data_IF_020188378430
#
_entry.id   IF_020188378430
#
_cell.length_a   1.000
_cell.length_b   1.000
_cell.length_c   1.000
_cell.angle_alpha   90.00
_cell.angle_beta   90.00
_cell.angle_gamma   90.00
#
_symmetry.space_group_name_H-M   'P 1'
#
loop_
_entity.id
_entity.type
_entity.pdbx_description
1 polymer ?
#
# COMPACT_ATOMS: atom_id res chain seq x y z
N UNK A 1 56.69 0.02 11.64
CA UNK A 1 55.84 -0.76 12.54
C UNK A 1 54.65 -0.61 11.53
N UNK A 2 53.85 -1.73 11.11
CA UNK A 2 52.74 -1.54 10.28
C UNK A 2 51.70 -2.44 11.05
N UNK A 3 50.32 -1.24 11.83
CA UNK A 3 49.84 -1.82 12.70
C UNK A 3 48.65 -2.93 11.94
N UNK A 4 47.76 -3.94 12.93
CA UNK A 4 47.24 -4.81 11.88
C UNK A 4 45.63 -4.60 11.61
N UNK A 5 45.26 -5.02 10.76
CA UNK A 5 43.76 -4.78 10.09
C UNK A 5 43.05 -6.03 11.00
N UNK A 6 42.00 -5.15 12.02
CA UNK A 6 41.25 -6.46 12.01
C UNK A 6 40.02 -6.65 11.34
N UNK A 7 40.15 -7.41 10.26
CA UNK A 7 39.71 -8.20 9.48
C UNK A 7 38.33 -8.45 10.00
N UNK A 8 37.12 -7.72 9.87
CA UNK A 8 35.84 -8.16 10.37
C UNK A 8 35.34 -8.91 8.62
N UNK A 9 34.55 -10.02 8.94
CA UNK A 9 34.31 -11.23 8.18
C UNK A 9 32.91 -10.82 7.73
N UNK A 10 32.64 -10.07 7.09
CA UNK A 10 31.36 -10.07 6.29
C UNK A 10 30.52 -11.33 6.27
N UNK A 11 29.61 -11.57 6.51
CA UNK A 11 28.90 -12.61 6.23
C UNK A 11 28.13 -12.67 5.07
N UNK A 12 27.36 -11.74 4.79
CA UNK A 12 26.42 -11.49 3.76
C UNK A 12 25.68 -9.83 3.98
N UNK A 13 24.78 -9.64 2.57
CA UNK A 13 24.14 -8.11 2.94
C UNK A 13 22.75 -8.61 2.21
N UNK A 14 21.54 -8.84 2.81
CA UNK A 14 20.13 -8.02 1.80
C UNK A 14 20.28 -6.95 1.18
N UNK A 15 20.09 -6.06 0.27
CA UNK A 15 19.77 -4.91 -0.24
C UNK A 15 18.46 -4.37 -0.43
N UNK A 16 18.09 -4.38 0.18
CA UNK A 16 16.21 -4.06 0.06
C UNK A 16 15.90 -2.78 -0.59
N UNK A 17 14.72 -2.84 -1.40
CA UNK A 17 13.50 -1.35 -1.96
C UNK A 17 12.41 -1.86 -1.39
N UNK A 18 10.90 -1.34 -0.84
CA UNK A 18 9.81 -1.73 -0.61
C UNK A 18 8.97 -0.83 -1.05
N UNK A 19 7.70 -1.30 -1.68
CA UNK A 19 6.88 -0.03 -1.89
C UNK A 19 5.18 -0.38 -1.41
N UNK A 20 4.88 0.70 -1.11
CA UNK A 20 3.81 1.07 -1.60
C UNK A 20 3.74 2.76 -1.64
N UNK A 21 2.94 3.61 -0.85
CA UNK A 21 2.69 4.99 -1.26
C UNK A 21 1.63 5.81 -0.25
N UNK A 22 1.36 6.10 0.86
CA UNK A 22 0.38 7.01 2.12
C UNK A 22 1.29 7.74 2.97
N UNK A 23 0.24 8.31 3.43
CA UNK A 23 0.45 9.71 4.45
C UNK A 23 0.51 9.42 6.20
N UNK A 24 0.93 11.00 6.81
CA UNK A 24 1.67 11.24 8.18
C UNK A 24 1.19 12.84 8.56
N UNK A 25 0.38 13.03 9.53
CA UNK A 25 0.59 14.06 11.15
C UNK A 25 -0.38 15.39 10.37
N UNK A 26 -0.52 15.78 11.12
CA UNK A 26 -1.48 17.16 11.66
C UNK A 26 -1.06 18.60 11.04
N UNK A 27 -1.48 18.78 9.88
CA UNK A 27 -2.17 20.04 9.65
C UNK A 27 -3.36 19.90 9.23
N UNK A 28 -4.31 21.19 9.03
CA UNK A 28 -5.53 20.76 8.53
C UNK A 28 -5.53 19.96 7.06
N UNK A 29 -6.34 19.09 7.49
CA UNK A 29 -5.94 17.94 6.33
C UNK A 29 -6.95 17.56 5.01
N UNK A 30 -6.20 18.79 4.21
CA UNK A 30 -6.87 19.49 2.89
C UNK A 30 -6.67 18.02 1.87
N UNK A 31 -7.96 17.92 1.87
CA UNK A 31 -8.27 16.39 1.38
C UNK A 31 -7.81 16.22 0.24
N UNK A 32 -6.45 16.71 -0.86
CA UNK A 32 -6.74 17.13 -2.00
C UNK A 32 -7.32 18.14 -2.90
N UNK A 33 -8.36 18.47 -2.41
CA UNK A 33 -9.37 19.62 -2.54
C UNK A 33 -9.34 20.95 -2.05
N UNK A 34 -9.93 21.73 -2.35
CA UNK A 34 -10.58 23.39 -2.18
C UNK A 34 -11.00 23.22 -0.65
N UNK A 35 -11.03 22.46 0.10
CA UNK A 35 -11.94 22.15 1.29
C UNK A 35 -11.37 21.05 2.59
N UNK A 36 -11.30 21.21 3.63
CA UNK A 36 -11.15 20.32 4.67
C UNK A 36 -12.16 20.32 5.51
N UNK A 37 -11.99 18.72 6.57
CA UNK A 37 -12.55 19.30 8.23
C UNK A 37 -11.91 19.75 9.27
N UNK A 38 -12.81 19.62 10.01
CA UNK A 38 -12.43 20.24 11.52
C UNK A 38 -11.52 21.16 11.61
N UNK A 39 -12.27 22.38 10.25
CA UNK A 39 -11.21 23.77 10.36
C UNK A 39 -12.09 25.02 9.77
N UNK A 40 -11.85 26.47 10.25
CA UNK A 40 -12.78 27.25 9.96
C UNK A 40 -11.59 28.72 10.18
N UNK A 41 -12.63 29.62 9.16
CA UNK A 41 -12.04 31.07 8.82
C UNK A 41 -12.61 32.05 9.41
N UNK A 42 -11.45 32.81 10.46
CA UNK A 42 -12.22 34.09 11.12
C UNK A 42 -13.10 35.18 10.49
N UNK A 43 -13.97 35.25 10.76
CA UNK A 43 -15.17 36.12 10.51
C UNK A 43 -15.52 36.44 8.67
N UNK A 44 -16.02 37.60 7.77
CA UNK A 44 -16.30 37.90 7.36
C UNK A 44 -17.42 37.32 6.22
N UNK A 45 -18.85 36.96 6.65
CA UNK A 45 -19.84 36.40 6.35
C UNK A 45 -20.53 37.33 5.80
N UNK A 46 -20.83 37.26 4.68
CA UNK A 46 -21.84 37.33 3.84
C UNK A 46 -22.90 37.06 3.54
N UNK A 47 -23.52 36.22 3.71
CA UNK A 47 -24.86 35.18 4.03
C UNK A 47 -24.56 33.85 4.55
N UNK A 48 -25.42 33.51 5.07
CA UNK A 48 -25.50 32.17 5.59
C UNK A 48 -26.66 31.46 4.67
N UNK A 49 -26.60 29.55 4.55
CA UNK A 49 -27.90 28.98 4.19
C UNK A 49 -27.87 27.90 4.85
N UNK A 50 -28.76 26.95 4.93
CA UNK A 50 -29.34 26.08 6.14
C UNK A 50 -29.00 25.01 4.60
N UNK A 51 -28.12 23.89 4.93
CA UNK A 51 -27.51 23.10 3.97
C UNK A 51 -26.51 21.82 4.63
N UNK A 52 -26.48 20.77 3.86
CA UNK A 52 -25.22 20.03 4.13
C UNK A 52 -23.95 20.45 3.88
N UNK A 53 -23.12 20.06 4.73
CA UNK A 53 -21.10 20.28 4.41
C UNK A 53 -20.91 20.14 3.14
N UNK A 54 -21.31 18.85 2.38
CA UNK A 54 -21.00 18.38 0.89
C UNK A 54 -21.41 19.81 0.43
N UNK A 55 -22.58 20.26 0.25
CA UNK A 55 -23.24 21.27 -0.89
C UNK A 55 -22.05 22.70 -0.13
N UNK A 56 -22.25 22.90 0.85
CA UNK A 56 -21.91 24.33 0.91
C UNK A 56 -20.67 24.80 -0.17
N UNK A 57 -19.72 24.07 -0.50
CA UNK A 57 -18.94 25.09 -1.30
C UNK A 57 -19.70 24.87 -2.62
N UNK A 58 -20.72 24.44 -3.02
CA UNK A 58 -21.38 24.43 -4.45
C UNK A 58 -21.96 25.88 -4.14
N UNK A 59 -22.73 25.90 -2.75
CA UNK A 59 -23.32 27.01 -2.49
C UNK A 59 -22.78 28.55 -2.33
N UNK A 60 -21.30 28.03 -2.09
CA UNK A 60 -20.10 29.56 -2.38
C UNK A 60 -19.86 29.80 -3.55
N UNK A 61 -19.91 28.50 -4.49
CA UNK A 61 -19.77 28.73 -6.03
C UNK A 61 -20.70 29.87 -6.63
N UNK A 62 -22.10 29.46 -6.48
CA UNK A 62 -22.95 30.14 -6.65
C UNK A 62 -23.14 31.70 -6.27
N UNK A 63 -22.83 32.11 -5.24
CA UNK A 63 -22.92 33.56 -3.82
C UNK A 63 -21.77 34.13 -4.51
N UNK A 64 -22.31 35.37 -5.34
CA UNK A 64 -21.48 36.53 -6.06
C UNK A 64 -20.87 37.22 -4.58
N UNK A 65 -19.26 36.82 -4.57
CA UNK A 65 -18.45 37.54 -3.91
C UNK A 65 -17.69 36.61 -2.97
N UNK A 66 -18.35 35.47 -2.99
CA UNK A 66 -17.82 34.11 -1.74
C UNK A 66 -16.50 33.80 -2.64
N UNK A 67 -15.50 33.81 -1.59
CA UNK A 67 -14.27 33.71 -1.92
C UNK A 67 -13.92 32.39 -1.24
N UNK A 68 -14.79 32.11 0.05
CA UNK A 68 -14.27 31.28 1.26
C UNK A 68 -15.77 31.25 1.80
N UNK A 69 -15.88 29.30 2.63
CA UNK A 69 -16.95 29.00 3.21
C UNK A 69 -16.47 28.46 4.87
N UNK A 70 -17.25 28.18 5.68
CA UNK A 70 -17.61 27.70 7.05
C UNK A 70 -18.67 26.71 7.07
N UNK A 71 -18.40 25.71 6.71
CA UNK A 71 -20.00 24.86 7.37
C UNK A 71 -20.12 24.69 9.36
N UNK A 72 -21.47 24.61 9.75
CA UNK A 72 -20.98 24.44 11.33
C UNK A 72 -22.45 23.36 11.62
N UNK A 73 -22.41 22.93 12.55
CA UNK A 73 -24.17 21.77 13.18
C UNK A 73 -24.91 23.44 13.64
N UNK A 74 -24.41 24.68 13.61
CA UNK A 74 -25.75 25.31 13.78
C UNK A 74 -27.22 25.09 12.93
N UNK A 75 -28.10 25.22 13.92
CA UNK A 75 -29.38 24.95 13.64
C UNK A 75 -29.58 23.90 12.77
N UNK A 76 -28.89 23.12 12.72
CA UNK A 76 -29.17 21.81 12.00
C UNK A 76 -28.47 21.72 10.47
N UNK A 77 -27.37 22.42 10.39
CA UNK A 77 -26.86 22.43 9.30
C UNK A 77 -26.44 23.53 8.48
N UNK A 78 -25.83 24.80 9.05
CA UNK A 78 -25.42 25.94 8.43
C UNK A 78 -24.42 26.49 7.56
N UNK A 79 -24.51 26.68 6.13
CA UNK A 79 -23.16 26.99 5.70
C UNK A 79 -23.15 29.07 5.42
N UNK A 80 -22.07 29.12 6.16
CA UNK A 80 -21.92 30.43 6.22
C UNK A 80 -20.97 30.88 4.95
N UNK A 81 -21.26 31.82 4.33
CA UNK A 81 -20.28 32.23 2.90
C UNK A 81 -19.74 33.32 3.43
N UNK A 82 -18.44 33.51 2.67
CA UNK A 82 -17.39 33.93 3.76
C UNK A 82 -16.07 34.80 2.31
N UNK A 83 -16.00 36.85 2.37
CA UNK A 83 -15.10 36.94 1.37
C UNK A 83 -13.87 37.74 1.81
N UNK A 84 -13.09 38.02 0.57
CA UNK A 84 -11.43 38.57 1.21
C UNK A 84 -10.67 37.56 0.56
N UNK A 85 -9.39 38.00 0.92
CA UNK A 85 -8.43 37.80 0.45
C UNK A 85 -7.85 36.13 0.99
N UNK A 86 -8.08 35.10 1.03
CA UNK A 86 -7.61 34.01 1.88
C UNK A 86 -7.27 32.71 1.36
N UNK A 87 -6.52 32.26 2.04
CA UNK A 87 -5.47 31.13 1.17
C UNK A 87 -5.68 29.87 1.96
N UNK A 88 -5.35 28.55 2.03
CA UNK A 88 -5.29 27.79 2.79
C UNK A 88 -4.44 27.26 4.00
N UNK A 89 -3.95 28.27 4.02
CA UNK A 89 -2.84 28.75 5.31
C UNK A 89 -3.14 30.00 6.30
N UNK A 90 -4.49 30.06 5.38
CA UNK A 90 -5.62 31.23 6.55
C UNK A 90 -6.62 30.49 7.60
N UNK A 91 -6.35 29.29 7.54
CA UNK A 91 -7.47 28.34 7.91
C UNK A 91 -6.83 27.16 9.44
N UNK A 92 -7.76 27.64 10.35
CA UNK A 92 -7.22 27.43 11.73
C UNK A 92 -7.89 25.66 11.48
N UNK A 93 -7.74 24.83 12.33
CA UNK A 93 -8.05 23.77 12.93
C UNK A 93 -9.02 24.20 14.02
N UNK A 94 -10.03 23.15 14.34
CA UNK A 94 -11.25 23.59 15.37
C UNK A 94 -11.54 22.33 16.14
N UNK A 95 -11.65 22.12 17.46
CA UNK A 95 -11.94 20.45 18.01
C UNK A 95 -13.57 20.45 17.45
N UNK A 96 -14.14 20.77 16.77
CA UNK A 96 -15.44 20.07 16.65
C UNK A 96 -15.04 19.36 15.39
N UNK A 97 -15.10 18.11 15.32
CA UNK A 97 -14.99 17.15 14.00
C UNK A 97 -15.89 17.29 12.52
N UNK A 98 -16.98 17.76 13.18
CA UNK A 98 -18.49 18.18 12.34
C UNK A 98 -18.05 19.60 11.47
N UNK A 99 -17.58 20.43 11.78
CA UNK A 99 -17.31 21.77 11.14
C UNK A 99 -16.24 21.31 9.69
N UNK A 100 -16.54 21.68 8.81
CA UNK A 100 -16.16 22.07 7.29
C UNK A 100 -15.57 23.40 6.67
N UNK A 101 -14.14 23.64 6.18
CA UNK A 101 -13.85 24.93 5.25
C UNK A 101 -13.85 24.87 4.32
N UNK A 102 -13.49 25.83 3.02
CA UNK A 102 -13.00 25.59 2.01
C UNK A 102 -12.70 27.41 0.79
N UNK A 103 -11.86 27.19 0.57
CA UNK A 103 -11.71 28.52 -0.29
C UNK A 103 -12.34 28.10 -1.61
N UNK A 104 -12.08 29.13 -2.78
CA UNK A 104 -12.49 29.32 -4.44
C UNK A 104 -11.18 29.48 -4.94
N UNK A 105 -10.13 29.09 -5.62
CA UNK A 105 -9.37 29.15 -6.56
C UNK A 105 -10.29 30.07 -7.58
N UNK A 106 -9.68 31.26 -7.99
CA UNK A 106 -10.41 32.18 -8.77
C UNK A 106 -10.45 31.82 -10.53
N UNK A 107 -11.23 31.08 -10.77
CA UNK A 107 -11.64 30.58 -12.36
C UNK A 107 -12.47 29.59 -12.60
N UNK A 108 -13.67 29.98 -13.37
CA UNK A 108 -14.46 28.47 -13.81
C UNK A 108 -13.94 27.57 -14.51
N UNK A 109 -14.51 26.62 -14.80
CA UNK A 109 -15.35 25.62 -15.98
C UNK A 109 -15.66 24.91 -15.25
N UNK A 110 -17.22 23.94 -16.08
CA UNK A 110 -17.57 22.90 -15.33
C UNK A 110 -16.85 21.46 -15.35
N UNK A 111 -15.99 21.58 -14.36
CA UNK A 111 -15.32 20.08 -14.02
C UNK A 111 -16.21 19.20 -13.43
N UNK A 112 -15.65 17.83 -14.80
CA UNK A 112 -16.44 16.61 -14.16
C UNK A 112 -15.73 16.08 -13.03
N UNK A 113 -15.88 16.07 -11.39
CA UNK A 113 -15.51 15.87 -10.37
C UNK A 113 -15.17 14.02 -10.10
N UNK A 114 -14.10 13.69 -10.69
CA UNK A 114 -13.25 12.57 -10.86
C UNK A 114 -13.15 12.38 -9.40
N UNK A 115 -13.57 10.98 -8.78
CA UNK A 115 -13.63 10.57 -8.11
C UNK A 115 -12.01 9.80 -7.12
N UNK A 116 -11.16 10.85 -7.61
CA UNK A 116 -9.92 9.59 -7.36
C UNK A 116 -9.69 8.77 -8.40
N UNK A 117 -10.15 8.06 -8.81
CA UNK A 117 -10.58 6.64 -9.85
C UNK A 117 -10.95 7.20 -11.63
N UNK A 118 -11.09 6.00 -12.19
CA UNK A 118 -11.12 5.96 -13.56
C UNK A 118 -13.02 6.85 -13.82
N UNK A 119 -13.59 7.04 -12.95
CA UNK A 119 -15.12 7.31 -13.08
C UNK A 119 -15.69 8.74 -12.38
N UNK A 120 -16.80 9.09 -12.56
CA UNK A 120 -17.70 10.09 -11.84
C UNK A 120 -18.78 9.96 -12.38
N UNK A 121 -19.28 11.05 -10.70
CA UNK A 121 -20.98 11.38 -11.33
C UNK A 121 -21.09 12.39 -11.93
N UNK A 122 -22.90 12.25 -12.57
CA UNK A 122 -22.96 13.74 -13.14
C UNK A 122 -22.28 13.95 -14.24
N UNK A 123 -21.67 12.65 -14.81
CA UNK A 123 -21.31 12.97 -16.19
C UNK A 123 -21.49 12.06 -17.51
N UNK A 124 -21.17 12.40 -18.66
CA UNK A 124 -21.45 11.38 -19.59
C UNK A 124 -20.42 11.42 -20.66
N UNK A 125 -20.32 10.64 -22.21
CA UNK A 125 -19.28 10.39 -23.03
C UNK A 125 -20.28 10.69 -24.53
N UNK A 126 -19.76 11.78 -24.94
CA UNK A 126 -21.01 11.32 -26.52
C UNK A 126 -20.78 10.12 -26.88
N UNK A 127 -22.07 9.50 -27.47
CA UNK A 127 -22.19 8.56 -28.26
C UNK A 127 -21.23 7.72 -28.11
N UNK A 128 -20.60 6.74 -29.41
CA UNK A 128 -19.77 5.43 -29.82
C UNK A 128 -19.55 4.07 -28.96
N UNK A 129 -21.37 4.38 -28.54
CA UNK A 129 -21.95 2.56 -28.13
C UNK A 129 -21.54 1.40 -28.76
N UNK A 130 -21.29 0.50 -28.06
CA UNK A 130 -21.17 -0.66 -28.84
C UNK A 130 -21.93 -1.89 -28.34
N UNK A 131 -22.34 -1.61 -26.94
CA UNK A 131 -23.56 -2.07 -26.69
C UNK A 131 -23.79 -1.84 -25.13
N UNK A 132 -24.88 -2.59 -24.43
CA UNK A 132 -25.48 -1.92 -23.06
C UNK A 132 -25.88 -3.57 -22.77
N UNK A 133 -25.91 -2.88 -21.35
CA UNK A 133 -26.43 -4.27 -20.49
C UNK A 133 -27.21 -3.78 -19.03
N UNK A 134 -28.57 -3.94 -18.63
CA UNK A 134 -29.20 -3.92 -17.24
C UNK A 134 -27.90 -4.29 -16.25
N UNK A 135 -27.81 -3.45 -15.30
CA UNK A 135 -26.46 -4.03 -14.35
C UNK A 135 -26.57 -2.61 -13.55
N UNK A 136 -26.07 -2.74 -12.21
CA UNK A 136 -25.88 -1.84 -11.09
C UNK A 136 -24.99 -0.53 -11.40
N UNK A 137 -24.61 0.23 -10.96
CA UNK A 137 -23.93 1.74 -11.69
C UNK A 137 -22.11 0.92 -11.10
N UNK A 138 -22.23 0.26 -10.03
CA UNK A 138 -20.87 0.18 -9.08
C UNK A 138 -20.10 -1.11 -10.28
N UNK A 139 -21.57 -2.10 -10.82
CA UNK A 139 -20.71 -3.10 -11.79
C UNK A 139 -20.24 -2.72 -13.07
N UNK A 140 -20.68 -1.58 -13.39
CA UNK A 140 -20.37 -0.97 -15.04
C UNK A 140 -19.22 -1.28 -15.41
N UNK A 141 -18.21 -0.39 -14.54
CA UNK A 141 -16.84 -0.55 -15.06
C UNK A 141 -16.15 -1.53 -15.45
N UNK A 142 -16.31 -2.96 -14.45
CA UNK A 142 -15.76 -4.02 -14.22
C UNK A 142 -16.66 -4.50 -15.49
N UNK A 143 -17.56 -4.54 -15.91
CA UNK A 143 -18.25 -5.11 -17.32
C UNK A 143 -17.81 -4.63 -18.52
N UNK A 144 -17.74 -2.97 -18.60
CA UNK A 144 -16.90 -2.55 -19.64
C UNK A 144 -15.52 -3.17 -19.66
N UNK A 145 -14.77 -3.45 -18.75
CA UNK A 145 -13.12 -3.68 -18.64
C UNK A 145 -13.58 -5.63 -18.95
N UNK A 146 -14.38 -5.96 -19.27
CA UNK A 146 -14.59 -7.22 -19.66
C UNK A 146 -15.18 -7.53 -21.39
N UNK A 147 -15.51 -6.30 -21.58
CA UNK A 147 -16.21 -6.06 -22.88
C UNK A 147 -15.23 -6.18 -24.03
N UNK A 148 -14.90 -6.60 -25.10
CA UNK A 148 -13.87 -6.42 -25.86
C UNK A 148 -14.14 -5.49 -26.58
N UNK A 149 -12.84 -4.16 -27.13
CA UNK A 149 -13.08 -3.00 -27.70
C UNK A 149 -13.80 -2.08 -26.71
N UNK A 150 -14.19 -1.95 -25.63
CA UNK A 150 -14.77 -0.99 -24.52
C UNK A 150 -13.55 -0.34 -24.36
N UNK A 151 -13.48 1.13 -24.17
CA UNK A 151 -12.74 2.04 -23.99
C UNK A 151 -13.22 3.09 -22.89
N UNK A 152 -14.39 3.17 -22.60
CA UNK A 152 -15.43 3.92 -21.78
C UNK A 152 -16.27 3.47 -21.52
N UNK A 153 -17.49 3.93 -20.46
CA UNK A 153 -18.72 3.62 -20.33
C UNK A 153 -19.53 5.17 -19.75
N UNK A 154 -21.33 4.62 -20.13
CA UNK A 154 -21.90 5.51 -19.44
C UNK A 154 -22.93 4.53 -18.62
N UNK A 155 -22.92 5.11 -17.45
CA UNK A 155 -24.37 4.51 -16.38
C UNK A 155 -25.24 5.30 -15.98
N UNK A 156 -26.78 5.28 -16.25
CA UNK A 156 -27.92 5.84 -16.35
C UNK A 156 -28.78 4.98 -15.69
N UNK A 157 -29.86 5.71 -15.22
CA UNK A 157 -31.57 5.17 -14.40
C UNK A 157 -32.23 4.70 -15.71
N UNK A 158 -31.85 4.42 -16.99
CA UNK A 158 -33.23 3.96 -17.95
C UNK A 158 -32.94 2.40 -17.35
N UNK A 159 -33.92 2.21 -17.69
CA UNK A 159 -34.55 0.95 -17.62
C UNK A 159 -34.36 0.32 -15.78
N UNK A 160 -34.14 1.06 -14.61
CA UNK A 160 -34.02 0.57 -13.89
C UNK A 160 -32.62 0.31 -13.76
N UNK A 161 -31.25 0.98 -14.49
CA UNK A 161 -30.15 0.80 -14.76
C UNK A 161 -29.29 0.45 -15.50
N UNK A 162 -28.86 0.83 -16.13
CA UNK A 162 -28.35 0.39 -17.28
C UNK A 162 -26.83 0.89 -17.98
N UNK A 163 -25.77 -0.27 -17.91
CA UNK A 163 -24.81 0.65 -18.01
C UNK A 163 -24.42 0.22 -19.99
N UNK A 164 -24.12 1.38 -20.43
CA UNK A 164 -23.82 1.70 -21.53
C UNK A 164 -22.43 1.36 -22.01
N UNK A 165 -21.59 0.41 -22.87
CA UNK A 165 -19.99 0.14 -22.83
C UNK A 165 -19.49 0.78 -24.72
N UNK A 166 -19.00 1.53 -24.04
CA UNK A 166 -18.58 2.84 -25.54
C UNK A 166 -17.27 2.34 -25.64
N UNK A 167 -16.51 2.95 -27.28
CA UNK A 167 -15.33 2.84 -27.96
C UNK A 167 -14.85 3.46 -28.51
N UNK A 168 -13.01 3.60 -28.88
CA UNK A 168 -12.59 4.75 -29.28
C UNK A 168 -11.88 5.11 -28.02
N UNK A 169 -11.17 6.41 -28.93
CA UNK A 169 -10.03 7.02 -28.19
C UNK A 169 -10.64 8.42 -27.06
N UNK A 170 -10.94 8.58 -25.89
CA UNK A 170 -11.54 9.42 -24.84
C UNK A 170 -10.71 9.22 -23.58
N UNK A 171 -10.23 10.57 -22.98
CA UNK A 171 -9.99 10.66 -21.50
C UNK A 171 -10.53 11.44 -20.85
N UNK A 172 -9.93 11.79 -19.58
CA UNK A 172 -10.80 12.10 -18.79
C UNK A 172 -11.59 13.71 -18.47
N UNK A 173 -10.80 14.23 -19.80
CA UNK A 173 -11.20 15.99 -20.25
C UNK A 173 -11.88 15.88 -21.11
N UNK A 174 -12.43 15.21 -21.88
CA UNK A 174 -13.80 14.67 -23.02
C UNK A 174 -14.99 14.04 -22.15
N UNK A 175 -15.27 14.32 -20.77
CA UNK A 175 -16.49 13.87 -20.32
C UNK A 175 -16.72 15.00 -20.07
N UNK A 176 -18.39 15.00 -20.12
CA UNK A 176 -19.08 16.57 -19.81
C UNK A 176 -19.85 16.04 -18.87
N UNK A 177 -20.22 17.12 -17.70
CA UNK A 177 -21.08 17.36 -16.63
C UNK A 177 -22.67 17.44 -17.35
N UNK A 178 -22.78 16.44 -16.42
CA UNK A 178 -24.91 16.35 -17.24
C UNK A 178 -25.65 16.79 -15.58
N UNK A 179 -26.85 17.13 -16.08
CA UNK A 179 -27.91 17.63 -14.89
C UNK A 179 -28.08 16.61 -14.08
N UNK A 180 -28.27 15.34 -14.47
CA UNK A 180 -28.58 14.29 -14.08
C UNK A 180 -27.23 13.66 -13.01
N UNK A 181 -27.65 13.54 -11.54
CA UNK A 181 -26.51 13.13 -10.55
C UNK A 181 -26.50 12.14 -10.61
N UNK A 182 -27.61 10.79 -10.90
CA UNK A 182 -27.61 9.49 -10.66
C UNK A 182 -26.83 9.04 -12.17
N UNK A 183 -26.42 9.63 -13.26
CA UNK A 183 -25.49 9.22 -13.69
C UNK A 183 -24.15 9.05 -13.57
N UNK A 184 -23.41 8.02 -14.21
CA UNK A 184 -21.93 7.52 -13.75
C UNK A 184 -21.46 7.24 -15.34
N UNK A 185 -19.76 8.18 -15.63
CA UNK A 185 -19.34 7.93 -16.44
C UNK A 185 -18.09 7.66 -15.86
N UNK A 186 -16.93 6.77 -16.90
CA UNK A 186 -15.82 6.56 -16.95
C UNK A 186 -15.01 6.07 -17.49
N UNK A 187 -13.64 6.34 -18.00
CA UNK A 187 -13.26 5.73 -18.78
C UNK A 187 -11.75 4.46 -18.70
N UNK A 188 -11.62 3.91 -19.53
CA UNK A 188 -10.75 2.52 -19.40
C UNK A 188 -9.04 3.53 -19.88
N UNK A 189 -8.33 4.46 -19.09
CA UNK A 189 -7.33 4.66 -19.74
C UNK A 189 -6.60 5.69 -18.55
N UNK A 190 -5.40 5.56 -18.16
CA UNK A 190 -4.01 4.48 -18.62
C UNK A 190 -4.38 3.55 -18.48
N UNK A 191 -3.77 1.88 -18.95
CA UNK A 191 -3.71 0.65 -18.26
C UNK A 191 -2.87 0.38 -17.69
N UNK A 192 -2.78 0.90 -16.44
CA UNK A 192 -2.21 0.55 -15.52
C UNK A 192 -2.51 -0.03 -13.96
N UNK A 193 -2.78 -1.65 -14.33
CA UNK A 193 -2.95 -2.73 -13.81
C UNK A 193 -3.91 -2.91 -12.23
N UNK A 194 -4.67 -1.66 -12.48
CA UNK A 194 -5.62 -1.16 -11.33
C UNK A 194 -4.86 -1.72 -9.83
N UNK A 195 -4.31 -1.31 -9.72
CA UNK A 195 -3.37 -0.78 -8.10
C UNK A 195 -3.39 0.52 -8.02
N UNK A 196 -3.46 1.02 -6.66
CA UNK A 196 -3.13 1.94 -6.18
C UNK A 196 -2.05 1.65 -5.00
N UNK A 197 -1.54 2.53 -4.99
CA UNK A 197 -0.08 2.96 -3.90
C UNK A 197 -0.53 3.31 -2.72
N UNK A 198 -0.11 2.67 -1.41
CA UNK A 198 -0.69 2.57 -0.28
C UNK A 198 -0.16 2.67 1.36
N UNK A 199 1.43 3.17 1.57
CA UNK A 199 2.79 3.70 2.34
C UNK A 199 4.40 3.78 1.90
N UNK A 200 4.65 2.79 1.16
CA UNK A 200 5.96 3.12 0.62
C UNK A 200 7.48 3.36 1.37
N UNK A 201 8.75 2.43 1.20
CA UNK A 201 9.74 3.21 1.86
C UNK A 201 11.06 2.81 0.64
N UNK A 202 11.46 3.31 -0.03
CA UNK A 202 12.78 3.31 -1.08
C UNK A 202 14.02 3.40 -0.20
N UNK A 203 13.86 3.82 1.26
CA UNK A 203 15.33 4.26 2.51
C UNK A 203 16.29 4.81 1.54
N UNK A 204 15.80 5.98 0.82
CA UNK A 204 16.56 6.67 0.36
C UNK A 204 17.33 7.99 1.85
N UNK A 205 17.31 7.72 2.87
CA UNK A 205 17.52 8.56 3.77
C UNK A 205 19.38 7.78 3.69
N UNK A 206 19.95 8.83 4.06
CA UNK A 206 21.68 8.41 3.95
C UNK A 206 21.81 8.03 6.05
N UNK A 207 21.41 7.28 5.97
CA UNK A 207 21.08 7.37 7.99
C UNK A 207 20.72 5.50 8.52
N UNK A 208 20.08 5.96 9.74
CA UNK A 208 19.11 4.96 10.16
C UNK A 208 17.76 4.63 9.51
N UNK A 209 17.23 3.67 9.89
CA UNK A 209 16.34 2.97 8.96
C UNK A 209 15.04 4.02 10.20
N UNK A 210 14.14 4.55 9.21
CA UNK A 210 12.67 5.36 9.58
C UNK A 210 11.63 4.91 10.06
N UNK A 211 12.16 4.91 11.89
CA UNK A 211 11.58 4.30 12.91
C UNK A 211 9.79 4.69 13.03
N UNK A 212 9.03 5.41 12.14
CA UNK A 212 8.14 6.01 11.61
C UNK A 212 7.22 4.92 10.98
N UNK A 213 8.16 3.90 10.11
CA UNK A 213 7.70 2.79 9.41
C UNK A 213 8.03 1.54 9.73
N UNK A 214 9.61 1.75 10.54
CA UNK A 214 9.59 0.21 11.12
C UNK A 214 10.01 0.23 12.53
N UNK A 215 9.88 -1.21 13.14
CA UNK A 215 10.30 -1.30 14.43
C UNK A 215 11.03 -2.56 14.03
N UNK A 216 11.52 -2.87 15.40
CA UNK A 216 12.91 -4.13 15.47
C UNK A 216 12.12 -5.22 16.13
N UNK A 217 11.83 -6.48 16.20
CA UNK A 217 12.40 -7.16 16.96
C UNK A 217 13.87 -7.82 17.25
N UNK A 218 13.68 -8.00 18.61
CA UNK A 218 15.00 -8.05 19.66
C UNK A 218 15.23 -9.41 20.44
N UNK A 219 16.21 -9.52 20.68
CA UNK A 219 16.62 -11.21 21.35
C UNK A 219 16.97 -12.24 20.22
N UNK A 220 17.57 -13.22 21.30
CA UNK A 220 18.54 -14.60 20.72
C UNK A 220 18.33 -15.90 21.28
N UNK A 221 17.17 -16.41 21.40
CA UNK A 221 16.37 -16.97 22.20
C UNK A 221 15.79 -18.34 21.22
N UNK A 222 16.48 -18.03 20.13
CA UNK A 222 16.17 -19.49 18.99
C UNK A 222 14.79 -18.79 18.27
N UNK A 223 14.68 -18.01 18.32
CA UNK A 223 13.19 -17.11 17.64
C UNK A 223 12.13 -18.30 17.08
N UNK A 224 11.72 -19.74 17.63
CA UNK A 224 11.43 -20.44 16.98
C UNK A 224 12.13 -21.96 16.16
N UNK A 225 13.02 -21.67 15.64
CA UNK A 225 13.76 -22.41 14.59
C UNK A 225 14.76 -22.46 14.83
N UNK A 226 15.57 -22.61 16.19
CA UNK A 226 16.92 -22.59 17.16
C UNK A 226 17.74 -21.82 16.35
N UNK A 227 17.41 -20.77 16.22
CA UNK A 227 18.34 -19.53 15.11
C UNK A 227 19.01 -19.30 15.88
N UNK A 228 20.99 -19.37 15.68
CA UNK A 228 21.49 -19.07 16.46
C UNK A 228 22.55 -17.11 16.65
N UNK A 229 21.03 -16.33 16.06
CA UNK A 229 21.61 -15.02 16.17
C UNK A 229 20.67 -13.91 17.12
N UNK A 230 21.40 -13.13 17.29
CA UNK A 230 20.68 -11.83 18.35
C UNK A 230 20.19 -10.95 17.23
N UNK A 231 18.97 -10.60 17.13
CA UNK A 231 18.75 -9.34 16.34
C UNK A 231 18.38 -8.12 17.25
N UNK A 232 19.01 -7.42 16.97
CA UNK A 232 19.94 -6.15 17.77
C UNK A 232 18.66 -4.85 17.36
N UNK A 233 18.45 -4.21 18.51
CA UNK A 233 17.43 -2.61 17.94
C UNK A 233 18.06 -1.71 17.58
N UNK A 234 17.56 -1.24 16.11
CA UNK A 234 17.91 -0.44 15.09
C UNK A 234 19.60 -0.16 15.19
N UNK A 235 20.36 -1.20 15.23
CA UNK A 235 21.76 -1.09 15.44
C UNK A 235 22.73 -0.59 13.53
N UNK A 236 23.26 -0.04 13.88
CA UNK A 236 23.73 0.58 11.94
C UNK A 236 24.46 -0.69 11.46
N UNK A 237 25.37 -1.42 12.52
CA UNK A 237 26.21 -2.80 11.98
C UNK A 237 25.30 -3.74 11.56
N UNK A 238 23.96 -3.99 11.81
CA UNK A 238 22.76 -4.87 11.50
C UNK A 238 21.65 -4.36 10.72
N UNK A 239 21.05 -3.42 10.48
CA UNK A 239 20.25 -2.68 9.43
C UNK A 239 20.94 -1.18 9.52
N UNK A 240 20.66 -0.62 8.67
CA UNK A 240 21.12 0.74 7.57
C UNK A 240 20.34 1.28 6.71
N UNK A 241 20.09 2.51 6.11
CA UNK A 241 20.33 2.88 4.67
C UNK A 241 21.02 3.39 4.58
N UNK A 242 21.24 2.90 3.36
CA UNK A 242 22.47 3.23 2.64
C UNK A 242 22.82 4.21 1.21
N UNK A 243 22.85 4.61 0.26
CA UNK A 243 23.30 5.27 -1.04
C UNK A 243 23.67 3.90 -2.02
N UNK A 244 22.97 3.63 -2.99
CA UNK A 244 23.49 3.14 -4.17
C UNK A 244 25.41 3.98 -4.41
N UNK A 245 25.85 2.95 -5.09
CA UNK A 245 27.22 3.97 -5.04
C UNK A 245 26.91 5.05 -6.99
N UNK A 246 27.46 6.32 -6.28
CA UNK A 246 26.95 7.21 -7.62
C UNK A 246 25.54 7.16 -7.70
N UNK A 247 24.78 7.27 -6.59
CA UNK A 247 23.00 7.04 -7.31
C UNK A 247 22.90 8.26 -5.61
N UNK A 248 21.44 9.03 -6.15
CA UNK A 248 20.56 9.71 -5.07
C UNK A 248 19.70 8.54 -4.50
N UNK A 249 19.78 7.41 -5.25
CA UNK A 249 18.28 6.58 -4.82
C UNK A 249 19.29 6.07 -3.35
N UNK A 250 18.55 5.16 -2.20
CA UNK A 250 18.43 4.31 -1.30
C UNK A 250 18.07 3.42 -1.45
N UNK A 251 18.44 2.18 -0.26
CA UNK A 251 18.62 0.82 0.10
C UNK A 251 18.48 0.32 1.73
N UNK A 252 18.21 -0.23 1.93
CA UNK A 252 17.90 -0.99 3.52
C UNK A 252 19.65 -1.87 3.33
N UNK A 253 20.49 -1.95 3.92
CA UNK A 253 21.00 -2.71 4.49
C UNK A 253 20.66 -3.57 5.55
N UNK A 254 20.01 -5.13 5.08
CA UNK A 254 20.34 -5.96 6.27
C UNK A 254 21.82 -7.09 6.56
N UNK A 255 22.21 -6.91 7.60
CA UNK A 255 23.66 -7.62 8.03
C UNK A 255 23.46 -8.59 9.17
N UNK A 256 24.05 -9.89 8.86
CA UNK A 256 24.27 -10.52 9.85
C UNK A 256 25.74 -10.10 9.65
N UNK A 257 26.38 -10.83 11.30
CA UNK A 257 27.56 -10.56 11.30
C UNK A 257 28.13 -11.97 12.60
N UNK A 258 29.18 -12.20 12.39
CA UNK A 258 29.66 -13.12 13.40
C UNK A 258 30.65 -12.24 14.14
N UNK A 259 29.46 -11.80 15.76
CA UNK A 259 30.19 -11.71 16.73
C UNK A 259 29.22 -11.84 17.94
N UNK A 260 29.92 -11.97 19.27
CA UNK A 260 29.49 -12.28 20.36
C UNK A 260 28.60 -10.77 21.30
N UNK A 261 27.22 -11.25 21.03
CA UNK A 261 25.95 -10.58 21.75
C UNK A 261 25.58 -11.44 22.54
N UNK A 262 25.10 -10.99 24.11
CA UNK A 262 24.29 -11.69 24.71
C UNK A 262 24.63 -13.48 24.95
N UNK A 263 23.88 -13.89 24.87
CA UNK A 263 24.04 -15.37 24.80
C UNK A 263 24.25 -16.02 23.26
N UNK A 264 24.32 -15.06 22.02
CA UNK A 264 24.53 -15.86 20.90
C UNK A 264 26.04 -15.58 20.01
N UNK A 265 26.76 -16.03 19.42
CA UNK A 265 28.02 -15.69 18.67
C UNK A 265 27.47 -14.81 17.08
N UNK A 266 26.08 -14.33 17.00
CA UNK A 266 26.23 -13.75 15.96
C UNK A 266 24.97 -12.58 15.77
N UNK A 267 24.95 -11.46 15.04
CA UNK A 267 24.14 -10.39 15.43
C UNK A 267 23.54 -10.46 14.17
N UNK A 268 22.47 -9.93 14.13
CA UNK A 268 21.47 -9.82 12.91
C UNK A 268 20.57 -8.28 12.91
N UNK A 269 19.78 -8.32 12.59
CA UNK A 269 18.31 -7.49 12.32
C UNK A 269 17.08 -8.28 12.01
N UNK A 270 15.71 -8.13 12.46
CA UNK A 270 14.43 -7.91 12.25
C UNK A 270 13.74 -7.17 12.41
N UNK A 271 13.70 -6.57 11.10
CA UNK A 271 12.35 -5.46 10.92
C UNK A 271 10.87 -5.70 10.63
N UNK A 272 10.28 -5.07 11.50
CA UNK A 272 8.88 -5.41 11.35
C UNK A 272 8.03 -4.04 10.79
N UNK A 273 7.28 -3.88 9.79
CA UNK A 273 6.38 -2.58 9.48
C UNK A 273 5.70 -2.63 10.30
N UNK A 274 5.35 -0.91 10.75
CA UNK A 274 4.69 -0.20 11.61
C UNK A 274 2.88 -0.45 11.12
N UNK A 275 3.35 -0.68 9.69
CA UNK A 275 1.88 -0.19 8.72
C UNK A 275 1.50 -2.09 8.71
N UNK A 276 0.04 -2.17 7.99
CA UNK A 276 -0.75 -3.33 7.66
C UNK A 276 -1.38 -3.12 7.24
N UNK A 277 -1.81 -4.55 6.59
CA UNK A 277 -2.27 -4.63 5.37
C UNK A 277 -3.40 -5.61 5.35
N UNK A 278 -4.46 -5.54 4.46
CA UNK A 278 -5.85 -7.02 4.75
C UNK A 278 -5.59 -6.44 2.91
N UNK A 279 -5.53 -7.79 2.02
CA UNK A 279 -5.06 -7.96 0.64
C UNK A 279 -4.08 -6.87 0.24
N UNK A 280 -3.18 -7.02 -1.22
CA UNK A 280 -2.84 -6.17 -1.81
C UNK A 280 -1.86 -6.67 -2.60
N UNK A 281 -0.46 -5.84 -3.34
CA UNK A 281 -0.16 -6.12 -4.84
C UNK A 281 1.73 -5.70 -3.20
N UNK A 282 2.43 -6.70 -3.12
CA UNK A 282 3.66 -6.14 -2.05
C UNK A 282 4.71 -6.30 -3.34
N UNK A 283 5.15 -5.54 -3.46
CA UNK A 283 6.61 -5.62 -4.02
C UNK A 283 8.01 -5.43 -3.34
N UNK A 284 8.89 -5.91 -3.34
CA UNK A 284 10.26 -5.97 -2.26
C UNK A 284 10.88 -6.37 -3.37
N UNK A 285 11.99 -5.52 -4.13
CA UNK A 285 13.58 -5.43 -4.78
C UNK A 285 14.24 -5.56 -3.56
N UNK A 286 14.94 -6.77 -4.42
CA UNK A 286 15.79 -7.51 -3.17
C UNK A 286 16.86 -8.04 -4.02
N UNK A 287 17.65 -7.82 -3.19
CA UNK A 287 19.25 -8.76 -3.90
C UNK A 287 19.66 -9.60 -2.45
N UNK A 288 19.66 -11.15 -2.37
CA UNK A 288 19.85 -11.90 -1.25
C UNK A 288 21.92 -11.97 -0.71
N UNK A 289 22.10 -12.21 0.59
CA UNK A 289 23.06 -12.74 0.90
C UNK A 289 23.71 -13.67 0.41
N UNK A 290 24.42 -14.25 -0.07
CA UNK A 290 25.47 -15.85 -0.45
C UNK A 290 25.90 -16.20 0.99
N UNK A 291 26.06 -17.78 1.42
CA UNK A 291 26.85 -17.90 2.43
C UNK A 291 26.24 -18.85 3.49
N UNK A 292 26.82 -20.49 2.94
CA UNK A 292 26.78 -21.27 4.32
C UNK A 292 25.67 -21.45 5.96
N UNK A 293 24.35 -21.13 6.16
CA UNK A 293 23.98 -21.22 7.13
C UNK A 293 23.10 -19.78 7.64
N UNK A 294 23.44 -19.19 6.46
CA UNK A 294 22.07 -17.83 6.23
C UNK A 294 20.79 -18.02 5.88
N UNK A 295 20.32 -17.53 6.19
CA UNK A 295 18.51 -17.67 6.01
C UNK A 295 17.71 -16.52 5.94
N UNK A 296 18.27 -15.72 4.69
CA UNK A 296 17.57 -14.70 3.93
C UNK A 296 16.02 -14.84 4.17
N UNK A 297 14.94 -13.72 4.78
CA UNK A 297 13.62 -14.23 4.91
C UNK A 297 12.92 -13.15 4.54
N UNK A 298 11.89 -12.49 3.66
CA UNK A 298 10.67 -11.51 3.45
C UNK A 298 9.30 -12.50 3.33
N UNK A 299 8.43 -11.62 4.46
CA UNK A 299 7.13 -12.52 5.29
C UNK A 299 6.74 -11.67 5.44
N UNK A 300 5.15 -12.10 6.31
CA UNK A 300 4.15 -11.60 7.14
C UNK A 300 3.65 -12.55 8.01
N UNK A 301 3.34 -11.52 9.59
CA UNK A 301 2.83 -12.27 10.02
C UNK A 301 1.30 -10.84 10.49
N UNK A 302 0.23 -11.88 11.12
CA UNK A 302 -0.98 -11.17 11.32
C UNK A 302 -0.74 -10.27 12.57
N UNK A 303 -1.19 -8.81 12.52
CA UNK A 303 -1.18 -8.12 13.20
C UNK A 303 -1.13 -8.75 14.78
N UNK A 304 -3.02 -9.50 14.97
CA UNK A 304 -3.41 -9.92 16.03
C UNK A 304 -4.02 -11.06 16.08
N UNK A 305 -3.82 -11.92 17.27
CA UNK A 305 -4.14 -13.22 17.39
C UNK A 305 -6.11 -12.94 17.41
N UNK A 306 -6.33 -13.54 16.42
CA UNK A 306 -7.93 -13.43 16.08
C UNK A 306 -8.91 -14.27 16.20
N UNK A 307 -8.07 -15.62 15.92
CA UNK A 307 -9.09 -16.71 15.84
C UNK A 307 -8.71 -17.83 16.92
N UNK A 308 -7.83 -17.79 17.63
CA UNK A 308 -7.87 -18.69 19.07
C UNK A 308 -7.18 -18.30 19.87
N UNK A 309 -6.88 -18.96 20.94
CA UNK A 309 -5.84 -18.82 22.10
C UNK A 309 -4.72 -18.90 21.72
N UNK A 310 -4.54 -18.97 20.62
CA UNK A 310 -2.84 -19.71 19.91
C UNK A 310 -2.59 -18.56 18.63
N UNK A 311 -1.46 -17.94 18.64
CA UNK A 311 -1.20 -16.34 18.17
C UNK A 311 -0.47 -17.51 16.58
N UNK A 312 0.66 -18.09 16.66
CA UNK A 312 1.00 -19.02 15.31
C UNK A 312 0.81 -20.25 15.57
N UNK A 313 0.80 -21.42 14.64
CA UNK A 313 0.12 -20.91 13.21
C UNK A 313 -0.93 -20.70 13.37
N UNK A 314 -2.31 -20.31 13.99
CA UNK A 314 -3.76 -20.21 13.86
C UNK A 314 -3.97 -18.91 13.09
N UNK A 315 -3.33 -17.98 13.26
CA UNK A 315 -3.93 -16.80 12.69
C UNK A 315 -2.95 -16.59 11.24
N UNK A 316 -2.07 -17.13 10.94
CA UNK A 316 -1.57 -17.31 10.03
C UNK A 316 0.06 -16.93 9.19
N UNK A 317 0.74 -17.19 8.59
CA UNK A 317 2.06 -16.60 8.10
C UNK A 317 1.78 -16.72 6.42
N UNK A 318 3.00 -15.25 5.80
CA UNK A 318 2.87 -15.51 4.15
C UNK A 318 4.17 -15.60 4.01
N UNK A 319 4.98 -16.61 3.61
CA UNK A 319 6.32 -16.53 3.32
C UNK A 319 6.44 -16.05 1.75
N UNK A 320 6.86 -15.27 1.42
CA UNK A 320 6.69 -14.47 0.17
C UNK A 320 8.28 -14.56 -0.29
N UNK A 321 9.48 -14.53 0.39
CA UNK A 321 10.36 -15.46 -0.03
C UNK A 321 11.21 -15.54 1.13
N UNK A 322 11.79 -16.96 0.90
CA UNK A 322 12.86 -18.00 1.73
C UNK A 322 13.92 -18.22 1.04
N UNK A 323 15.44 -18.41 1.44
CA UNK A 323 16.14 -18.60 1.20
C UNK A 323 17.09 -19.63 1.94
N UNK A 324 17.92 -20.75 2.20
CA UNK A 324 18.97 -21.43 2.41
C UNK A 324 19.91 -21.31 2.17
N UNK A 325 20.97 -20.78 2.95
CA UNK A 325 22.39 -20.42 1.97
C UNK A 325 23.48 -21.86 1.95
N UNK A 326 22.86 -23.09 2.43
CA UNK A 326 23.39 -24.39 1.51
C UNK A 326 22.66 -24.62 0.51
N UNK A 327 21.83 -23.85 -0.07
CA UNK A 327 21.23 -23.61 -1.55
C UNK A 327 20.86 -22.67 -2.42
N UNK A 328 21.81 -21.52 -2.78
CA UNK A 328 21.70 -20.18 -2.21
C UNK A 328 21.00 -19.73 -3.99
N UNK A 329 20.82 -21.16 -5.02
CA UNK A 329 20.13 -20.50 -5.77
C UNK A 329 18.22 -21.08 -5.75
N UNK A 330 18.30 -21.55 -5.08
CA UNK A 330 16.65 -22.42 -4.94
C UNK A 330 16.03 -20.97 -3.94
N UNK A 331 14.51 -20.42 -4.52
CA UNK A 331 13.86 -19.14 -3.46
C UNK A 331 12.57 -20.55 -3.35
N UNK A 332 12.20 -19.88 -1.82
CA UNK A 332 11.38 -20.59 -1.46
C UNK A 332 10.07 -19.67 -1.10
N UNK A 333 8.54 -20.26 -1.20
CA UNK A 333 7.32 -19.50 -1.43
C UNK A 333 6.71 -20.72 -0.10
N UNK A 334 6.45 -20.39 0.72
CA UNK A 334 5.03 -21.10 1.59
C UNK A 334 4.08 -19.90 2.22
N UNK A 335 3.09 -20.93 3.32
CA UNK A 335 2.03 -20.06 3.58
C UNK A 335 1.43 -21.24 5.12
N UNK A 336 1.41 -20.79 5.67
CA UNK A 336 1.63 -21.27 7.18
C UNK A 336 -0.09 -21.27 7.76
N UNK A 337 -0.68 -22.16 8.11
CA UNK A 337 -2.29 -22.11 8.88
C UNK A 337 -2.56 -23.22 9.98
N UNK A 338 -3.31 -22.73 10.31
CA UNK A 338 -3.87 -24.19 11.83
C UNK A 338 -3.64 -24.98 11.04
N UNK A 339 -4.23 -25.44 9.64
CA UNK A 339 -4.62 -26.92 9.35
C UNK A 339 -3.23 -27.08 8.69
N UNK A 340 -2.43 -26.28 7.69
CA UNK A 340 -1.10 -26.55 7.30
C UNK A 340 -0.36 -25.53 7.40
N UNK A 341 0.92 -26.40 8.34
CA UNK A 341 2.42 -25.87 8.80
C UNK A 341 3.25 -27.03 9.07
N UNK A 342 4.90 -25.97 9.04
CA UNK A 342 6.26 -27.28 8.92
C UNK A 342 5.86 -28.18 10.22
N UNK A 343 5.67 -28.23 11.81
CA UNK A 343 4.90 -28.98 12.78
C UNK A 343 4.15 -30.13 12.37
N UNK A 344 3.57 -29.97 11.44
CA UNK A 344 2.65 -30.93 10.59
C UNK A 344 3.47 -31.91 9.26
N UNK A 345 4.14 -31.09 8.46
CA UNK A 345 5.33 -31.30 7.40
C UNK A 345 4.13 -31.43 6.34
N UNK A 346 2.84 -30.32 6.70
CA UNK A 346 2.15 -30.57 5.19
C UNK A 346 1.47 -28.56 4.44
N UNK A 347 2.55 -27.99 4.93
CA UNK A 347 2.40 -26.67 4.68
C UNK A 347 2.23 -26.43 2.38
N UNK A 348 1.53 -25.89 2.42
CA UNK A 348 1.62 -25.40 0.84
C UNK A 348 3.21 -24.71 0.71
N UNK A 349 3.88 -24.95 0.33
CA UNK A 349 5.32 -24.71 -0.11
C UNK A 349 5.82 -25.33 -1.19
N UNK A 350 6.52 -24.33 -2.40
CA UNK A 350 7.16 -24.71 -3.74
C UNK A 350 8.30 -23.92 -3.93
N UNK A 351 8.61 -23.98 -5.17
CA UNK A 351 10.20 -23.68 -5.14
C UNK A 351 11.11 -23.63 -6.49
N UNK A 352 11.55 -22.21 -6.36
CA UNK A 352 12.13 -22.14 -8.06
C UNK A 352 13.87 -22.07 -8.09
N UNK A 353 14.38 -22.50 -8.77
CA UNK A 353 15.62 -21.98 -9.31
C UNK A 353 16.30 -20.26 -9.42
N UNK A 354 16.47 -19.89 -8.90
CA UNK A 354 16.78 -18.28 -9.04
C UNK A 354 18.64 -18.12 -9.46
N UNK A 355 19.10 -18.24 -10.20
CA UNK A 355 20.66 -18.77 -10.28
C UNK A 355 21.39 -17.40 -10.47
N UNK A 356 20.81 -16.26 -10.11
CA UNK A 356 21.66 -14.85 -10.20
C UNK A 356 20.71 -13.81 -8.87
N UNK A 357 19.72 -14.58 -7.58
CA UNK A 357 19.06 -13.84 -6.67
C UNK A 357 20.44 -13.18 -5.70
N UNK A 358 21.32 -13.61 -5.61
CA UNK A 358 22.69 -13.74 -5.05
C UNK A 358 23.76 -12.38 -5.34
N UNK A 359 23.75 -12.21 -6.70
CA UNK A 359 24.66 -11.64 -7.76
C UNK A 359 23.46 -10.18 -8.32
N UNK A 360 22.51 -10.12 -8.25
CA UNK A 360 21.50 -9.08 -9.15
C UNK A 360 20.25 -9.08 -7.97
N UNK A 361 19.44 -8.11 -8.38
CA UNK A 361 18.01 -7.43 -7.36
C UNK A 361 17.13 -8.60 -8.57
N UNK A 362 16.04 -8.62 -7.81
CA UNK A 362 14.95 -9.10 -8.09
C UNK A 362 13.65 -8.41 -7.50
N UNK A 363 12.89 -8.42 -8.29
CA UNK A 363 11.39 -8.08 -7.56
C UNK A 363 10.57 -9.35 -6.80
N UNK A 364 10.23 -9.74 -5.82
CA UNK A 364 9.58 -10.56 -5.20
C UNK A 364 8.02 -9.76 -4.77
N UNK A 365 7.19 -10.40 -5.85
CA UNK A 365 5.91 -10.04 -5.64
C UNK A 365 4.96 -11.02 -5.17
N UNK A 366 4.43 -10.48 -4.16
CA UNK A 366 2.81 -10.67 -3.37
C UNK A 366 1.73 -10.02 -4.12
N UNK A 367 0.63 -11.53 -4.81
CA UNK A 367 -0.56 -10.75 -4.98
C UNK A 367 -1.63 -11.10 -3.80
N UNK A 368 -1.79 -10.82 -3.08
CA UNK A 368 -2.83 -11.80 -1.74
C UNK A 368 -4.38 -10.59 -2.37
N UNK A 369 -5.48 -11.54 -2.35
CA UNK A 369 -6.95 -11.03 -1.83
C UNK A 369 -7.46 -11.76 -1.21
N UNK A 370 -9.10 -11.94 -1.20
CA UNK A 370 -10.17 -12.66 -0.79
C UNK A 370 -9.96 -14.05 -0.68
N UNK A 371 -9.32 -14.35 -2.91
CA UNK A 371 -9.75 -15.90 -3.25
C UNK A 371 -8.36 -16.46 -3.41
N UNK A 372 -7.07 -15.75 -3.17
CA UNK A 372 -5.83 -16.49 -4.21
C UNK A 372 -4.41 -15.60 -3.23
N UNK A 373 -3.45 -16.11 -2.41
CA UNK A 373 -2.31 -15.86 -2.77
C UNK A 373 -1.90 -16.30 -4.05
N UNK A 374 -0.94 -14.91 -4.56
CA UNK A 374 -0.23 -15.56 -5.42
C UNK A 374 1.47 -15.52 -5.36
N UNK A 375 2.50 -15.39 -5.67
CA UNK A 375 4.14 -15.56 -4.90
C UNK A 375 4.96 -15.64 -6.53
N UNK A 376 5.32 -14.39 -6.57
CA UNK A 376 6.27 -14.62 -7.81
C UNK A 376 8.39 -13.95 -7.62
N UNK A 377 8.80 -14.15 -8.30
CA UNK A 377 10.18 -13.76 -8.84
C UNK A 377 10.91 -13.16 -10.27
N UNK A 378 10.69 -12.11 -10.71
CA UNK A 378 11.29 -11.06 -11.55
C UNK A 378 12.21 -10.48 -11.47
N UNK A 379 12.28 -9.68 -12.52
CA UNK A 379 13.47 -8.24 -12.21
C UNK A 379 12.09 -6.99 -12.76
N UNK A 380 12.97 -5.87 -12.67
CA UNK A 380 12.88 -4.46 -12.68
C UNK A 380 12.13 -4.57 -13.84
N UNK A 381 11.99 -5.43 -15.27
CA UNK A 381 11.68 -5.65 -16.55
C UNK A 381 10.16 -6.38 -16.65
N UNK A 382 10.84 -7.49 -15.32
CA UNK A 382 9.07 -8.36 -15.57
C UNK A 382 9.03 -8.81 -13.92
N UNK A 383 8.34 -8.21 -13.01
CA UNK A 383 8.40 -8.73 -12.08
C UNK A 383 6.96 -9.86 -11.77
N UNK A 384 6.38 -10.42 -12.60
CA UNK A 384 5.98 -11.31 -12.70
C UNK A 384 6.55 -12.77 -13.68
N UNK A 385 7.63 -12.12 -14.07
CA UNK A 385 8.12 -13.37 -14.73
C UNK A 385 8.47 -14.49 -14.80
N UNK A 386 8.34 -15.08 -13.39
CA UNK A 386 8.33 -16.37 -12.73
C UNK A 386 6.95 -16.61 -11.35
N UNK A 387 5.82 -17.55 -11.89
CA UNK A 387 5.30 -17.76 -10.99
C UNK A 387 6.01 -19.16 -9.81
N UNK A 388 6.13 -18.74 -8.53
CA UNK A 388 6.24 -19.38 -7.17
C UNK A 388 5.04 -20.36 -6.20
N UNK A 389 4.26 -20.11 -6.18
CA UNK A 389 2.97 -20.62 -5.13
C UNK A 389 1.97 -20.06 -5.86
N UNK A 390 0.69 -20.78 -5.77
CA UNK A 390 -0.55 -20.19 -5.90
C UNK A 390 -1.72 -20.83 -4.76
N UNK A 391 -1.94 -20.00 -4.27
CA UNK A 391 -2.69 -20.76 -3.23
C UNK A 391 -4.32 -20.10 -3.11
N UNK A 392 -5.31 -20.69 -3.20
CA UNK A 392 -6.91 -20.69 -3.36
C UNK A 392 -7.04 -20.77 -1.96
N UNK A 393 -8.31 -20.10 -2.15
CA UNK A 393 -9.16 -20.35 -0.59
C UNK A 393 -9.63 -21.05 -0.65
N UNK A 394 -9.97 -21.73 0.57
CA UNK A 394 -10.82 -23.12 0.88
C UNK A 394 -10.84 -22.89 2.76
N UNK A 395 -11.96 -23.91 2.72
CA UNK A 395 -12.37 -24.22 4.16
C UNK A 395 -12.84 -23.36 5.06
N UNK A 396 -12.72 -23.16 6.36
CA UNK A 396 -12.73 -21.52 6.96
C UNK A 396 -11.49 -21.45 7.31
N UNK A 397 -11.44 -20.04 8.48
CA UNK A 397 -10.28 -20.26 8.93
C UNK A 397 -8.62 -20.77 9.35
N UNK A 398 -9.04 -22.02 9.82
CA UNK A 398 -8.44 -22.93 10.05
C UNK A 398 -7.22 -23.47 8.87
N UNK A 399 -8.08 -23.19 7.69
CA UNK A 399 -7.27 -23.42 6.22
C UNK A 399 -6.95 -21.87 5.38
N UNK A 400 -7.77 -21.30 5.76
CA UNK A 400 -7.55 -19.45 5.16
C UNK A 400 -7.56 -18.60 6.01
N UNK A 401 -6.84 -18.54 7.23
CA UNK A 401 -6.56 -17.25 8.12
C UNK A 401 -6.52 -15.74 7.42
N UNK A 402 -5.99 -15.35 6.32
CA UNK A 402 -5.33 -13.73 5.38
C UNK A 402 -6.77 -13.61 4.87
N UNK A 403 -7.38 -13.13 6.19
CA UNK A 403 -8.43 -12.01 5.82
C UNK A 403 -8.52 -10.87 7.18
N UNK A 404 -7.44 -10.78 7.61
CA UNK A 404 -7.24 -9.93 8.53
C UNK A 404 -5.59 -9.05 8.46
N UNK A 405 -5.42 -7.90 9.43
CA UNK A 405 -4.03 -7.55 8.66
C UNK A 405 -2.83 -7.94 8.93
N UNK A 406 -1.93 -8.08 8.47
CA UNK A 406 -0.92 -8.57 8.48
C UNK A 406 0.16 -7.21 8.05
N UNK A 407 1.46 -7.85 8.70
CA UNK A 407 2.65 -6.54 9.09
C UNK A 407 3.59 -7.73 7.94
N UNK A 408 4.93 -6.67 7.42
CA UNK A 408 5.44 -7.30 6.94
C UNK A 408 7.32 -7.17 7.42
N UNK A 409 7.57 -8.32 7.05
CA UNK A 409 9.54 -9.21 8.02
C UNK A 409 10.12 -9.07 7.17
N UNK A 410 11.59 -8.75 7.55
CA UNK A 410 12.53 -8.41 6.81
C UNK A 410 13.83 -8.69 7.55
N UNK A 411 14.32 -10.19 7.68
CA UNK A 411 15.47 -10.85 8.48
C UNK A 411 16.31 -11.41 7.46
N UNK A 412 17.94 -11.67 8.51
CA UNK A 412 18.42 -12.52 8.05
C UNK A 412 18.95 -13.78 9.23
N UNK A 413 18.34 -14.69 9.71
CA UNK A 413 18.55 -15.94 10.18
C UNK A 413 19.67 -16.44 10.35
N UNK A 414 20.30 -17.18 11.12
CA UNK A 414 21.53 -17.44 11.21
C UNK A 414 21.67 -19.16 11.83
N UNK A 415 22.06 -20.39 11.29
CA UNK A 415 21.83 -21.04 11.24
C UNK A 415 20.30 -21.39 11.65
N UNK A 416 20.05 -22.59 12.88
CA UNK A 416 18.38 -22.78 12.52
C UNK A 416 18.45 -24.30 12.72
N UNK A 417 17.24 -24.63 12.21
CA UNK A 417 16.31 -26.12 12.19
C UNK A 417 16.18 -26.40 10.47
N UNK A 418 16.67 -25.51 9.50
CA UNK A 418 16.48 -25.85 7.78
C UNK A 418 18.27 -25.81 7.51
#
# INVERSE_FOLDING_TARGET
>A
MINILSAWTLLGFIAVNILFLDRVKCLVNWNGNDWAMSCDFRGNDLSDVRTSSELCGGKCAQTQGCTHFTWTSYNGGTCWMKSGTVSKSDAFSTNDPTMVCGVRNGGQQDVVNWNGNNWATSCDFRGNDLSNVRISSELCGGKCAQTQGCTHFTWTSYNGGTCWMKSGTVSKSDAFSTSDSAMICGVLGDVNTGWVRVWEDNFDGNGGVDLNKWDFDVGGSGWGNNEQQYYTYNRWENARCELFPGSTNGRLIVEARRENMANSQYTSARLRSKATWVYGRLQIRAKLPDGRGLWPALWMLPEKQTYSNTYWPDNGEIDLMEQVGYDPLSIVSTVHTQAYNHMKGNQPTNSITVKDAVSNFKIYTLDWNVNKIEMFVGDDANPFANSILVWNKQGDWTQWPFDKPFFVLINIAVGGSW
#
